data_IF_597496316117
#
_entry.id   IF_597496316117
#
_cell.length_a   1.000
_cell.length_b   1.000
_cell.length_c   1.000
_cell.angle_alpha   90.00
_cell.angle_beta   90.00
_cell.angle_gamma   90.00
#
_symmetry.space_group_name_H-M   'P 1'
#
loop_
_entity.id
_entity.type
_entity.pdbx_description
1 polymer ?
#
# COMPACT_ATOMS: atom_id res chain seq x y z
N UNK A 1 -5.57 2.91 20.68
CA UNK A 1 -5.03 2.01 19.47
C UNK A 1 -5.77 1.16 19.06
N UNK A 2 -5.59 0.95 17.54
CA UNK A 2 -6.38 0.03 16.46
C UNK A 2 -5.35 0.25 15.47
N UNK A 3 -5.99 -1.05 14.26
CA UNK A 3 -5.09 -0.91 13.47
C UNK A 3 -5.89 -0.69 12.06
N UNK A 4 -5.12 0.11 10.93
CA UNK A 4 -5.83 0.03 9.76
C UNK A 4 -5.34 -0.41 8.26
N UNK A 5 -6.38 -0.73 7.72
CA UNK A 5 -5.78 -1.27 6.26
C UNK A 5 -5.22 -0.02 5.33
N UNK A 6 -3.83 -0.72 4.90
CA UNK A 6 -3.08 0.53 4.03
C UNK A 6 -2.80 -0.61 2.87
N UNK A 7 -2.71 0.51 1.75
CA UNK A 7 -1.96 -0.61 0.27
C UNK A 7 -0.73 0.31 0.21
N UNK A 8 0.20 -0.28 -0.09
CA UNK A 8 1.07 -0.09 -0.61
C UNK A 8 1.61 0.02 -2.05
N UNK A 9 1.84 0.59 -2.58
CA UNK A 9 1.45 0.59 -4.39
C UNK A 9 2.98 0.58 -5.08
N UNK A 10 3.13 -0.40 -5.86
CA UNK A 10 4.61 0.21 -7.13
C UNK A 10 4.10 0.33 -7.89
N UNK A 11 4.31 1.67 -8.58
CA UNK A 11 3.44 1.78 -10.10
C UNK A 11 4.67 1.35 -11.05
N UNK A 12 4.06 1.20 -12.05
CA UNK A 12 4.18 1.40 -13.39
C UNK A 12 5.38 2.17 -14.25
N UNK A 13 6.64 1.82 -14.67
CA UNK A 13 7.36 2.84 -15.35
C UNK A 13 6.73 4.04 -16.10
N UNK A 14 7.04 5.05 -16.02
CA UNK A 14 6.48 6.33 -15.99
C UNK A 14 4.77 6.80 -15.63
N UNK A 15 4.36 6.04 -14.41
CA UNK A 15 3.16 6.91 -14.36
C UNK A 15 3.36 7.37 -13.07
N UNK A 16 2.71 8.73 -11.95
CA UNK A 16 2.73 9.03 -11.17
C UNK A 16 1.70 8.83 -9.98
N UNK A 17 2.39 8.43 -9.02
CA UNK A 17 1.16 8.75 -7.40
C UNK A 17 0.64 10.16 -7.77
N UNK A 18 -0.66 9.99 -7.39
CA UNK A 18 -1.66 11.37 -7.43
C UNK A 18 -2.24 10.86 -6.01
N UNK A 19 -2.87 12.12 -5.26
CA UNK A 19 -4.06 11.94 -4.79
C UNK A 19 -5.72 11.20 -5.36
N UNK A 20 -5.50 12.00 -6.39
CA UNK A 20 -6.90 11.10 -7.41
C UNK A 20 -6.48 9.62 -7.75
N UNK A 21 -5.61 9.61 -7.63
CA UNK A 21 -5.00 7.84 -8.58
C UNK A 21 -5.52 6.92 -6.77
N UNK A 22 -4.73 7.72 -6.12
CA UNK A 22 -4.82 6.87 -4.78
C UNK A 22 -6.80 6.65 -4.60
N UNK A 23 -7.41 7.56 -4.63
CA UNK A 23 -8.84 7.74 -4.19
C UNK A 23 -9.58 6.49 -5.46
N UNK A 24 -8.96 6.61 -6.67
CA UNK A 24 -9.47 5.98 -7.94
C UNK A 24 -9.20 4.05 -7.22
N UNK A 25 -8.24 3.85 -6.36
CA UNK A 25 -7.74 2.74 -6.33
C UNK A 25 -8.94 2.51 -5.27
N UNK A 26 -8.37 2.82 -4.16
CA UNK A 26 -9.80 2.98 -2.74
C UNK A 26 -11.17 2.83 -3.34
N UNK A 27 -11.72 3.26 -4.32
CA UNK A 27 -12.87 3.29 -4.58
C UNK A 27 -13.54 1.59 -5.39
N UNK A 28 -12.28 1.27 -6.62
CA UNK A 28 -12.15 0.24 -7.15
C UNK A 28 -12.29 -0.98 -6.28
N UNK A 29 -11.54 -0.96 -5.07
CA UNK A 29 -11.67 -2.01 -4.03
C UNK A 29 -12.53 -2.21 -3.23
N UNK A 30 -13.20 -1.07 -2.56
CA UNK A 30 -14.47 -1.22 -2.21
C UNK A 30 -15.62 -1.54 -2.83
N UNK A 31 -15.76 -1.30 -4.51
CA UNK A 31 -16.54 -1.57 -5.26
C UNK A 31 -16.83 -3.25 -4.78
N UNK A 32 -15.72 -3.89 -4.42
CA UNK A 32 -15.64 -5.49 -5.14
C UNK A 32 -15.45 -6.17 -3.70
N UNK A 33 -15.05 -5.71 -2.44
CA UNK A 33 -15.18 -6.33 -1.08
C UNK A 33 -15.49 -5.69 -0.04
N UNK A 34 -15.97 -6.26 1.50
CA UNK A 34 -16.58 -5.48 2.26
C UNK A 34 -15.82 -4.02 2.69
N UNK A 35 -16.46 -3.32 2.91
CA UNK A 35 -15.82 -1.57 3.30
C UNK A 35 -14.76 -2.18 4.34
N UNK A 36 -14.66 -2.73 5.44
CA UNK A 36 -13.91 -2.57 6.44
C UNK A 36 -12.55 -3.56 5.98
N UNK A 37 -12.42 -4.38 4.73
CA UNK A 37 -11.54 -4.98 4.36
C UNK A 37 -10.90 -4.05 3.22
N UNK A 38 -11.81 -2.73 2.87
CA UNK A 38 -10.75 -1.91 1.95
C UNK A 38 -9.56 -1.15 2.81
N UNK A 39 -8.58 -0.52 1.59
CA UNK A 39 -7.30 0.07 2.16
C UNK A 39 -8.22 1.67 2.37
N UNK A 40 -7.89 2.20 3.51
CA UNK A 40 -8.25 3.69 4.05
C UNK A 40 -7.13 4.64 3.76
N UNK A 41 -5.90 4.15 3.19
CA UNK A 41 -4.81 5.13 2.69
C UNK A 41 -3.85 3.97 1.50
N UNK A 42 -3.58 5.01 0.81
CA UNK A 42 -2.67 4.50 -0.25
C UNK A 42 -1.16 5.16 -0.39
N UNK A 43 0.02 4.20 -0.24
CA UNK A 43 1.16 5.10 -0.07
C UNK A 43 1.75 4.78 -1.35
N UNK A 44 2.40 5.41 -2.52
CA UNK A 44 2.99 5.21 -3.33
C UNK A 44 4.43 5.27 -3.51
N UNK A 45 5.35 3.95 -3.62
CA UNK A 45 7.15 3.93 -3.37
C UNK A 45 7.13 3.44 -4.95
N UNK A 46 8.69 3.45 -4.73
CA UNK A 46 9.25 3.39 -6.40
C UNK A 46 9.52 1.87 -6.70
N UNK A 47 9.93 1.45 -5.37
CA UNK A 47 10.13 -0.38 -5.21
C UNK A 47 9.76 -0.62 -4.08
N UNK A 48 8.93 -1.99 -5.04
CA UNK A 48 8.60 -2.74 -3.40
C UNK A 48 9.57 -3.87 -2.87
N UNK A 49 9.87 -3.55 -1.93
CA UNK A 49 11.52 -4.72 -1.32
C UNK A 49 10.66 -6.27 -1.60
N UNK A 50 11.91 -6.90 -2.06
CA UNK A 50 11.93 -7.86 -2.82
C UNK A 50 13.26 -8.48 -1.81
N UNK A 51 13.66 -9.95 -1.36
CA UNK A 51 14.61 -10.62 -1.81
C UNK A 51 14.97 -11.01 -2.95
N UNK A 52 16.39 -11.52 -2.68
CA UNK A 52 16.87 -11.95 -4.02
C UNK A 52 16.26 -12.82 -4.58
N UNK A 53 15.19 -13.57 -4.27
CA UNK A 53 14.55 -14.90 -4.75
C UNK A 53 13.43 -13.49 -5.46
N UNK A 54 13.59 -13.00 -5.50
CA UNK A 54 11.97 -12.05 -6.29
C UNK A 54 10.89 -11.83 -5.60
N UNK A 55 10.96 -12.96 -4.24
CA UNK A 55 9.88 -12.70 -2.96
C UNK A 55 9.34 -11.08 -2.75
N UNK A 56 8.29 -11.12 -2.11
CA UNK A 56 8.24 -9.42 -1.25
C UNK A 56 8.68 -9.73 -0.13
N UNK A 57 9.42 -8.65 0.60
CA UNK A 57 9.93 -9.14 2.01
C UNK A 57 8.97 -8.18 2.54
N UNK A 58 7.49 -8.80 3.03
CA UNK A 58 6.58 -8.36 3.86
C UNK A 58 7.07 -7.91 4.43
N UNK A 59 7.94 -8.36 5.99
CA UNK A 59 8.75 -7.61 7.03
C UNK A 59 9.34 -6.10 6.82
N UNK A 60 9.95 -5.98 6.06
CA UNK A 60 9.87 -4.73 5.89
C UNK A 60 9.47 -3.85 5.66
N UNK A 61 8.28 -4.03 5.13
CA UNK A 61 6.84 -2.96 5.02
C UNK A 61 6.39 -3.08 6.09
N UNK A 62 6.04 -4.22 6.86
CA UNK A 62 5.57 -3.98 8.06
C UNK A 62 6.30 -3.06 9.03
N UNK A 63 7.30 -3.58 9.46
CA UNK A 63 8.64 -2.60 10.23
C UNK A 63 8.40 -0.97 9.93
N UNK A 64 8.33 -0.71 8.78
CA UNK A 64 8.44 0.70 8.50
C UNK A 64 7.62 1.39 8.84
N UNK A 65 5.89 0.83 8.36
CA UNK A 65 4.68 0.85 8.58
C UNK A 65 3.98 0.92 10.05
N UNK A 66 4.36 0.03 10.72
CA UNK A 66 4.25 -0.21 11.81
C UNK A 66 4.42 0.39 13.25
N UNK A 67 6.18 0.76 12.94
CA UNK A 67 7.31 1.09 13.76
C UNK A 67 7.08 2.42 13.18
N UNK A 68 6.03 2.89 13.88
CA UNK A 68 6.21 4.76 14.01
C UNK A 68 7.57 4.98 14.92
N UNK A 69 8.82 5.61 14.47
CA UNK A 69 9.84 6.34 15.22
C UNK A 69 9.04 7.18 16.61
N UNK A 70 9.33 6.78 17.77
CA UNK A 70 8.72 7.58 18.79
C UNK A 70 9.40 9.25 18.01
#
# INVERSE_FOLDING_TARGET
MGEQVKAIVELRQGQSGSDELANQLIEFVRARIAHYKAPRSVDFIDALPRLPTGKLAKRKLLDQYTHADT
#
